data_IF_560763046098
#
_entry.id   IF_560763046098
#
_cell.length_a   1.000
_cell.length_b   1.000
_cell.length_c   1.000
_cell.angle_alpha   90.00
_cell.angle_beta   90.00
_cell.angle_gamma   90.00
#
_symmetry.space_group_name_H-M   'P 1'
#
loop_
_entity.id
_entity.type
_entity.pdbx_description
1 polymer ?
#
# COMPACT_ATOMS: atom_id res chain seq x y z
N UNK A 1 -45.97 23.60 55.96
CA UNK A 1 -45.47 23.87 54.30
C UNK A 1 -46.64 22.56 53.99
N UNK A 2 -47.68 22.84 52.85
CA UNK A 2 -48.82 21.98 52.41
C UNK A 2 -47.35 21.10 51.29
N UNK A 3 -47.94 19.83 51.73
CA UNK A 3 -47.96 18.55 50.79
C UNK A 3 -47.41 18.59 49.48
N UNK A 4 -48.06 19.99 48.82
CA UNK A 4 -47.90 19.79 47.51
C UNK A 4 -46.88 21.61 47.24
N UNK A 5 -46.26 21.89 47.85
CA UNK A 5 -45.27 22.67 48.42
C UNK A 5 -44.08 21.99 48.18
N UNK A 6 -43.47 21.29 48.68
CA UNK A 6 -42.51 20.23 48.88
C UNK A 6 -42.23 18.95 47.86
N UNK A 7 -43.74 18.92 47.04
CA UNK A 7 -43.53 18.01 45.69
C UNK A 7 -42.74 19.41 44.49
N UNK A 8 -43.60 20.07 44.56
CA UNK A 8 -42.95 21.01 43.55
C UNK A 8 -41.28 21.13 44.02
N UNK A 9 -40.76 21.48 45.02
CA UNK A 9 -39.31 21.09 45.31
C UNK A 9 -38.72 20.56 45.18
N UNK A 10 -39.18 19.14 45.24
CA UNK A 10 -38.51 17.64 44.91
C UNK A 10 -38.39 17.71 43.14
N UNK A 11 -39.66 18.00 42.33
CA UNK A 11 -39.76 17.86 40.84
C UNK A 11 -38.74 19.04 40.43
N UNK A 12 -38.74 20.19 40.17
CA UNK A 12 -37.78 20.94 40.28
C UNK A 12 -36.74 20.66 40.70
N UNK A 13 -36.10 20.09 41.53
CA UNK A 13 -34.33 19.23 42.13
C UNK A 13 -34.43 17.95 41.28
N UNK A 14 -35.11 17.14 40.95
CA UNK A 14 -35.15 16.48 39.98
C UNK A 14 -34.82 16.62 38.59
N UNK A 15 -35.84 17.77 37.93
CA UNK A 15 -35.45 18.45 36.85
C UNK A 15 -34.16 18.80 36.77
N UNK A 16 -33.07 19.79 37.56
CA UNK A 16 -32.03 20.26 37.52
C UNK A 16 -31.03 19.23 37.61
N UNK A 17 -31.21 18.55 38.61
CA UNK A 17 -29.90 17.03 38.82
C UNK A 17 -29.96 16.60 36.74
N UNK A 18 -31.12 16.13 36.52
CA UNK A 18 -31.29 15.61 35.02
C UNK A 18 -30.65 16.11 34.64
N UNK A 19 -30.66 17.62 34.27
CA UNK A 19 -30.08 18.66 33.25
C UNK A 19 -28.69 19.07 33.52
N UNK A 20 -28.06 18.92 34.69
CA UNK A 20 -26.60 19.02 34.73
C UNK A 20 -26.06 17.23 34.78
N UNK A 21 -26.51 16.57 35.03
CA UNK A 21 -26.04 14.77 34.72
C UNK A 21 -25.63 15.07 32.94
N UNK A 22 -27.04 15.78 32.41
CA UNK A 22 -27.00 15.61 30.89
C UNK A 22 -26.13 16.32 30.03
N UNK A 23 -25.97 17.46 30.59
CA UNK A 23 -24.33 18.27 30.34
C UNK A 23 -23.34 17.66 30.77
N UNK A 24 -23.31 17.18 31.96
CA UNK A 24 -21.90 16.50 32.19
C UNK A 24 -21.58 15.03 31.61
N UNK A 25 -22.52 14.27 31.21
CA UNK A 25 -22.48 13.25 30.37
C UNK A 25 -22.08 14.08 28.78
N UNK A 26 -22.86 14.96 28.32
CA UNK A 26 -22.50 15.38 26.62
C UNK A 26 -21.06 16.04 26.94
N UNK A 27 -20.89 16.99 27.63
CA UNK A 27 -19.36 17.31 27.71
C UNK A 27 -17.90 15.73 27.96
N UNK A 28 -18.47 15.52 28.66
CA UNK A 28 -17.81 13.61 28.75
C UNK A 28 -17.53 12.94 27.63
N UNK A 29 -18.59 12.86 26.59
CA UNK A 29 -18.81 11.87 25.62
C UNK A 29 -17.96 12.92 24.37
N UNK A 30 -18.42 14.06 24.17
CA UNK A 30 -17.61 14.69 23.03
C UNK A 30 -16.08 14.86 23.50
N UNK A 31 -15.56 15.21 24.87
CA UNK A 31 -14.24 15.15 24.90
C UNK A 31 -13.60 13.83 25.18
N UNK A 32 -14.35 12.86 25.48
CA UNK A 32 -13.83 11.11 24.73
C UNK A 32 -13.79 11.00 23.44
N UNK A 33 -14.54 11.31 22.59
CA UNK A 33 -14.64 11.58 20.85
C UNK A 33 -13.61 12.42 20.38
N UNK A 34 -13.09 13.61 20.89
CA UNK A 34 -12.54 14.22 20.73
C UNK A 34 -10.81 13.47 20.64
N UNK A 35 -10.54 13.48 21.82
CA UNK A 35 -9.59 12.31 22.21
C UNK A 35 -9.69 11.37 21.16
N UNK A 36 -10.02 10.25 20.73
CA UNK A 36 -10.71 9.62 20.41
C UNK A 36 -9.80 9.84 18.81
N UNK A 37 -10.60 10.67 18.47
CA UNK A 37 -10.66 10.78 16.67
C UNK A 37 -9.02 12.03 16.46
N UNK A 38 -8.33 12.80 17.93
CA UNK A 38 -7.09 13.10 17.61
C UNK A 38 -6.14 11.44 17.40
N UNK A 39 -6.69 10.88 18.38
CA UNK A 39 -5.41 9.75 18.57
C UNK A 39 -5.60 8.81 17.10
N UNK A 40 -6.63 8.76 16.48
CA UNK A 40 -6.55 8.11 15.25
C UNK A 40 -6.25 8.62 14.03
N UNK A 41 -6.27 9.92 13.87
CA UNK A 41 -5.79 10.94 12.76
C UNK A 41 -4.09 10.84 13.16
N UNK A 42 -3.10 10.87 14.45
CA UNK A 42 -2.00 10.45 15.06
C UNK A 42 -1.67 9.14 14.01
N UNK A 43 -2.76 8.11 14.51
CA UNK A 43 -2.16 6.45 14.02
C UNK A 43 -2.62 6.45 12.70
N UNK A 44 -3.43 7.23 11.83
CA UNK A 44 -3.33 7.29 10.15
C UNK A 44 -2.17 8.09 9.88
N UNK A 45 -1.80 9.04 10.25
CA UNK A 45 -0.63 10.36 9.68
C UNK A 45 0.61 9.24 9.64
N UNK A 46 0.60 8.33 10.83
CA UNK A 46 2.11 7.46 11.26
C UNK A 46 1.77 6.30 10.43
N UNK A 47 0.94 5.53 10.29
CA UNK A 47 1.00 4.50 8.85
C UNK A 47 0.98 5.11 7.72
N UNK A 48 0.34 5.87 7.43
CA UNK A 48 0.65 6.82 6.27
C UNK A 48 2.10 6.99 5.71
N UNK A 49 2.62 7.59 6.44
CA UNK A 49 4.07 7.59 6.40
C UNK A 49 4.57 7.00 7.19
N UNK A 50 4.73 5.22 7.05
CA UNK A 50 5.49 4.24 7.30
C UNK A 50 5.22 3.61 5.84
N UNK A 51 3.98 3.61 5.33
CA UNK A 51 3.62 2.87 4.19
C UNK A 51 4.27 3.74 2.93
N UNK A 52 4.70 5.16 2.89
CA UNK A 52 5.52 5.64 1.76
C UNK A 52 6.95 5.28 2.22
N UNK A 53 7.04 5.17 3.49
CA UNK A 53 8.77 4.70 4.14
C UNK A 53 9.47 3.47 3.37
N UNK A 54 8.47 2.08 3.49
CA UNK A 54 8.79 1.09 3.03
C UNK A 54 8.54 1.12 1.91
N UNK A 55 7.34 1.41 0.69
CA UNK A 55 7.46 1.99 -0.85
C UNK A 55 8.77 2.62 -0.66
N UNK A 56 9.32 3.83 -0.50
CA UNK A 56 10.90 4.57 -0.69
C UNK A 56 11.84 3.28 -0.45
N UNK A 57 12.06 2.71 0.36
CA UNK A 57 13.25 1.30 0.76
C UNK A 57 12.57 0.41 -0.14
N UNK A 58 11.47 -0.37 -0.71
CA UNK A 58 11.09 -0.92 -2.01
C UNK A 58 12.12 -0.89 -3.04
N UNK A 59 11.66 0.97 -3.61
CA UNK A 59 11.95 1.21 -4.63
C UNK A 59 13.64 1.87 -4.80
N UNK A 60 14.64 2.05 -3.64
CA UNK A 60 15.55 2.40 -3.45
C UNK A 60 16.87 1.14 -3.68
N UNK A 61 17.44 0.69 -4.78
CA UNK A 61 18.57 0.00 -5.02
C UNK A 61 19.72 0.03 -3.81
N UNK A 62 20.16 0.96 -3.31
CA UNK A 62 21.17 1.62 -2.53
C UNK A 62 20.68 0.86 -0.98
N UNK A 63 19.58 1.32 -0.85
CA UNK A 63 18.91 0.23 0.49
C UNK A 63 18.94 -0.98 0.16
N UNK A 64 18.20 -1.95 -0.55
CA UNK A 64 18.02 -2.40 -0.91
C UNK A 64 19.43 -3.88 -1.16
N UNK A 65 20.66 -3.07 -1.89
CA UNK A 65 21.62 -3.25 -1.75
C UNK A 65 22.19 -3.79 -0.35
N UNK A 66 22.07 -2.56 0.45
CA UNK A 66 22.79 -2.20 1.78
C UNK A 66 22.05 -3.33 2.81
N UNK A 67 20.47 -3.47 2.50
CA UNK A 67 20.08 -4.68 3.56
C UNK A 67 20.35 -5.96 3.59
N UNK A 68 19.75 -6.55 2.07
CA UNK A 68 19.88 -8.03 1.63
C UNK A 68 21.02 -8.43 1.46
N UNK A 69 21.96 -7.68 0.77
CA UNK A 69 22.95 -7.79 0.51
C UNK A 69 24.00 -7.45 1.35
N UNK A 70 24.83 -8.93 2.13
CA UNK A 70 25.84 -8.91 2.75
C UNK A 70 27.38 -8.82 2.40
N UNK A 71 27.89 -7.26 1.97
CA UNK A 71 29.44 -7.22 2.19
C UNK A 71 30.07 -6.71 0.78
N UNK A 72 29.44 -6.04 0.11
CA UNK A 72 30.02 -5.91 -1.48
C UNK A 72 29.67 -3.75 -1.82
N UNK A 73 30.86 -3.35 -2.11
CA UNK A 73 29.69 -2.34 -2.54
C UNK A 73 29.87 -1.65 -4.01
N UNK A 74 28.76 -2.67 -4.27
CA UNK A 74 28.25 -2.60 -5.56
C UNK A 74 26.92 -1.54 -5.65
N UNK A 75 26.71 -0.60 -6.37
CA UNK A 75 25.82 0.50 -6.61
C UNK A 75 24.73 0.20 -7.45
N UNK A 76 24.51 -0.77 -8.46
CA UNK A 76 23.51 -1.31 -9.34
C UNK A 76 23.49 -3.21 -9.23
N UNK A 77 22.17 -3.50 -10.18
CA UNK A 77 21.51 -4.54 -9.93
C UNK A 77 22.59 -5.40 -11.49
N UNK A 78 22.45 -6.93 -10.87
CA UNK A 78 23.68 -7.31 -11.51
C UNK A 78 23.73 -9.30 -11.16
N UNK A 79 24.25 -10.23 -11.93
CA UNK A 79 23.28 -11.22 -12.14
C UNK A 79 24.00 -12.05 -10.81
N UNK A 80 24.62 -11.30 -9.89
CA UNK A 80 24.91 -12.13 -8.44
C UNK A 80 24.11 -11.37 -7.06
N UNK A 81 23.79 -10.32 -7.69
CA UNK A 81 22.50 -9.84 -6.39
C UNK A 81 21.06 -9.79 -6.96
N UNK A 82 20.52 -9.90 -8.08
CA UNK A 82 19.43 -9.80 -8.50
C UNK A 82 18.21 -10.55 -8.06
N UNK A 83 18.45 -11.86 -7.14
CA UNK A 83 17.84 -12.39 -6.80
C UNK A 83 17.55 -11.56 -5.32
N UNK A 84 18.42 -11.30 -4.82
CA UNK A 84 18.02 -10.86 -3.20
C UNK A 84 17.35 -9.61 -3.52
N UNK A 85 18.14 -8.54 -4.33
CA UNK A 85 17.09 -7.62 -5.00
C UNK A 85 16.02 -7.32 -5.04
N UNK A 86 15.43 -8.64 -5.80
CA UNK A 86 14.20 -8.69 -6.02
C UNK A 86 13.17 -9.29 -4.76
N UNK A 87 13.75 -10.01 -4.09
CA UNK A 87 13.06 -10.45 -2.69
C UNK A 87 13.25 -9.37 -1.62
N UNK A 88 14.05 -8.42 -1.61
CA UNK A 88 13.89 -7.45 -0.79
C UNK A 88 13.14 -6.34 -1.07
N UNK A 89 12.75 -5.92 -2.29
CA UNK A 89 11.40 -5.13 -3.24
C UNK A 89 10.34 -5.89 -2.49
N UNK A 90 10.16 -7.07 -3.27
CA UNK A 90 8.66 -7.69 -2.68
C UNK A 90 8.67 -8.21 -1.12
N UNK A 91 9.22 -8.13 -0.21
CA UNK A 91 9.75 -7.99 1.57
C UNK A 91 8.58 -6.41 1.83
N UNK A 92 9.72 -5.22 1.22
CA UNK A 92 9.78 -3.79 1.36
C UNK A 92 8.33 -3.40 0.78
N UNK A 93 7.71 -3.74 -0.21
CA UNK A 93 6.37 -4.06 -0.49
C UNK A 93 5.67 -4.72 0.72
N UNK A 94 5.54 -5.70 1.29
CA UNK A 94 4.69 -6.38 1.77
C UNK A 94 4.77 -5.78 3.15
N UNK A 95 5.56 -4.96 3.44
CA UNK A 95 5.67 -4.21 5.29
C UNK A 95 4.49 -3.31 4.57
N UNK A 96 4.94 -2.38 3.37
CA UNK A 96 3.72 -0.94 3.28
C UNK A 96 2.37 -1.70 2.97
N UNK A 97 2.38 -2.77 2.60
CA UNK A 97 0.49 -3.27 2.68
C UNK A 97 0.34 -3.60 4.06
N UNK A 98 0.90 -3.56 4.64
CA UNK A 98 0.60 -4.02 6.28
C UNK A 98 0.35 -2.67 6.72
N UNK A 99 0.89 -2.04 6.24
CA UNK A 99 0.46 -0.25 6.71
C UNK A 99 -0.84 0.63 5.96
N UNK A 100 -0.76 0.27 4.83
CA UNK A 100 -1.92 0.48 4.14
C UNK A 100 -3.70 -0.25 4.32
N UNK A 101 -3.36 -1.56 5.46
CA UNK A 101 -4.19 -2.36 5.62
C UNK A 101 -4.63 -1.69 7.34
N UNK A 102 -3.46 -1.34 7.75
CA UNK A 102 -3.62 -0.44 9.12
C UNK A 102 -4.01 1.03 9.06
N UNK A 103 -4.31 1.31 7.57
CA UNK A 103 -4.56 2.71 7.53
C UNK A 103 -6.10 2.73 7.41
N UNK A 104 -6.71 1.57 6.66
CA UNK A 104 -7.77 1.52 6.23
C UNK A 104 -8.89 1.14 7.42
N UNK A 105 -8.45 0.79 8.41
CA UNK A 105 -8.84 -0.49 9.66
C UNK A 105 -8.83 0.65 10.60
N UNK A 106 -7.37 1.65 10.95
CA UNK A 106 -7.69 2.71 12.21
C UNK A 106 -8.68 3.85 11.97
N UNK A 107 -9.42 4.11 11.14
CA UNK A 107 -10.53 5.28 10.97
C UNK A 107 -11.77 4.75 10.42
N UNK A 108 -13.01 4.73 11.23
CA UNK A 108 -14.28 4.59 10.78
C UNK A 108 -14.42 5.92 10.37
N UNK A 109 -14.27 7.01 9.98
CA UNK A 109 -14.40 8.15 9.37
C UNK A 109 -14.13 8.01 8.29
N UNK A 110 -13.34 6.85 7.28
CA UNK A 110 -13.10 7.00 6.23
C UNK A 110 -14.05 6.58 5.07
N UNK A 111 -15.36 6.73 5.45
CA UNK A 111 -16.26 6.21 4.21
C UNK A 111 -15.95 6.61 3.04
N UNK A 112 -15.95 8.31 3.29
CA UNK A 112 -15.29 8.69 1.98
C UNK A 112 -13.78 8.85 1.27
N UNK A 113 -12.88 7.95 1.89
CA UNK A 113 -11.72 7.61 1.48
C UNK A 113 -11.14 6.21 1.45
N UNK A 114 -12.11 5.38 1.41
CA UNK A 114 -12.09 3.74 1.23
C UNK A 114 -12.06 3.61 0.07
N UNK A 115 -12.17 4.47 -1.16
CA UNK A 115 -12.26 4.38 -2.19
C UNK A 115 -10.65 4.63 -3.33
N UNK A 116 -9.95 5.54 -2.62
CA UNK A 116 -9.02 6.03 -3.54
C UNK A 116 -8.03 4.91 -2.53
N UNK A 117 -7.82 4.46 -1.35
CA UNK A 117 -7.16 3.58 -0.52
C UNK A 117 -7.63 1.99 -1.18
N UNK A 118 -8.93 1.59 -1.49
CA UNK A 118 -8.86 0.70 -2.23
C UNK A 118 -8.45 -0.01 -3.42
N UNK A 119 -8.13 1.43 -4.37
CA UNK A 119 -7.43 1.38 -5.49
C UNK A 119 -6.05 0.91 -5.39
N UNK A 120 -5.55 1.61 -4.50
CA UNK A 120 -3.96 1.40 -4.29
C UNK A 120 -3.68 -0.27 -3.60
N UNK A 121 -4.39 -0.21 -2.86
CA UNK A 121 -4.89 -1.93 -1.83
C UNK A 121 -4.44 -2.61 -3.32
N UNK A 122 -5.74 -2.54 -3.93
CA UNK A 122 -6.05 -3.69 -5.12
C UNK A 122 -4.80 -3.50 -6.19
N UNK A 123 -4.35 -2.33 -6.38
CA UNK A 123 -3.07 -2.46 -7.82
C UNK A 123 -1.78 -3.09 -6.67
N UNK A 124 -1.23 -3.01 -5.13
CA UNK A 124 -0.14 -3.34 -4.72
C UNK A 124 -0.71 -5.19 -4.98
N UNK A 125 -2.33 -5.48 -4.45
CA UNK A 125 -2.28 -6.81 -4.41
C UNK A 125 -2.04 -7.85 -5.83
N UNK A 126 -3.01 -6.63 -6.56
CA UNK A 126 -3.08 -7.46 -8.23
C UNK A 126 -1.64 -7.91 -9.04
N UNK A 127 -0.87 -6.66 -8.71
CA UNK A 127 0.25 -6.43 -9.99
C UNK A 127 1.22 -7.40 -8.78
N UNK A 128 1.69 -6.66 -7.68
CA UNK A 128 3.06 -7.80 -7.16
C UNK A 128 3.00 -8.69 -6.23
N UNK A 129 1.92 -9.24 -5.57
CA UNK A 129 1.72 -10.61 -4.92
C UNK A 129 0.84 -11.94 -5.47
N UNK A 130 -0.04 -11.96 -5.77
CA UNK A 130 -1.26 -12.86 -6.13
C UNK A 130 -0.58 -13.86 -7.38
N UNK A 131 -0.51 -15.20 -7.07
CA UNK A 131 0.16 -15.92 -7.89
C UNK A 131 -0.91 -16.74 -8.65
N UNK A 132 -2.30 -16.03 -8.90
CA UNK A 132 -3.29 -16.59 -9.59
C UNK A 132 -4.07 -15.18 -9.19
N UNK A 133 -3.99 -13.86 -10.04
CA UNK A 133 -4.80 -12.59 -9.78
C UNK A 133 -6.11 -13.15 -10.25
N UNK A 134 -7.18 -12.66 -9.53
CA UNK A 134 -8.48 -12.75 -9.56
C UNK A 134 -9.14 -12.54 -10.88
N UNK A 135 -8.36 -12.01 -11.88
CA UNK A 135 -8.12 -11.35 -13.27
C UNK A 135 -7.55 -12.88 -13.76
N UNK A 136 -6.75 -13.48 -13.30
CA UNK A 136 -6.13 -14.74 -13.92
C UNK A 136 -5.02 -14.04 -14.54
N UNK A 137 -4.09 -12.38 -14.73
CA UNK A 137 -3.33 -12.36 -15.63
C UNK A 137 -1.81 -12.21 -14.77
N UNK A 138 -1.11 -12.59 -15.88
CA UNK A 138 0.68 -12.44 -14.81
C UNK A 138 0.41 -11.47 -14.18
N UNK A 139 1.29 -11.54 -13.23
CA UNK A 139 1.93 -10.11 -12.19
C UNK A 139 3.47 -10.09 -12.11
N UNK A 140 4.22 -8.81 -11.64
CA UNK A 140 5.50 -8.43 -11.76
C UNK A 140 6.47 -9.80 -11.05
N UNK A 141 5.61 -9.77 -9.74
CA UNK A 141 6.62 -11.06 -9.19
C UNK A 141 6.28 -12.79 -9.98
N UNK A 142 5.08 -12.99 -10.68
CA UNK A 142 5.18 -13.98 -11.34
C UNK A 142 6.16 -14.14 -13.06
N UNK A 143 6.31 -13.22 -13.50
CA UNK A 143 7.19 -12.43 -14.67
C UNK A 143 8.35 -12.47 -14.23
N UNK A 144 9.06 -11.78 -13.27
CA UNK A 144 10.41 -11.84 -12.74
C UNK A 144 10.74 -13.83 -12.52
N UNK A 145 9.79 -14.61 -11.70
CA UNK A 145 10.24 -15.90 -11.23
C UNK A 145 10.47 -16.35 -12.30
N UNK A 146 9.63 -16.27 -13.93
CA UNK A 146 9.56 -17.04 -15.18
C UNK A 146 11.35 -16.57 -15.75
N UNK A 147 11.71 -15.46 -16.07
CA UNK A 147 12.97 -15.01 -16.36
C UNK A 147 13.83 -15.80 -16.20
N UNK A 148 14.95 -15.90 -16.97
CA UNK A 148 16.45 -16.37 -16.23
C UNK A 148 16.87 -15.47 -16.07
N UNK A 149 18.40 -15.38 -15.28
CA UNK A 149 19.43 -14.33 -14.51
C UNK A 149 19.11 -12.91 -15.17
N UNK A 150 19.89 -12.95 -16.44
CA UNK A 150 20.40 -12.01 -17.25
C UNK A 150 18.83 -11.20 -17.34
N UNK A 151 18.07 -12.10 -17.95
CA UNK A 151 16.77 -11.33 -18.34
C UNK A 151 16.09 -10.89 -16.96
N UNK A 152 16.46 -10.82 -15.72
CA UNK A 152 15.67 -10.29 -14.73
C UNK A 152 16.37 -9.43 -13.99
N UNK A 153 17.81 -9.16 -14.63
CA UNK A 153 18.87 -7.94 -14.22
C UNK A 153 18.36 -7.01 -14.87
N UNK A 154 17.76 -7.37 -16.30
CA UNK A 154 17.68 -6.44 -17.35
C UNK A 154 15.67 -6.18 -16.99
N UNK A 155 15.51 -6.76 -16.70
CA UNK A 155 13.83 -6.42 -16.70
C UNK A 155 13.62 -5.41 -15.31
N UNK A 156 14.71 -6.07 -14.24
CA UNK A 156 14.68 -5.10 -12.84
C UNK A 156 15.17 -3.51 -13.16
N UNK A 157 16.09 -3.41 -13.87
CA UNK A 157 16.70 -2.06 -13.82
C UNK A 157 16.02 -1.25 -15.03
N UNK A 158 14.80 -1.49 -15.42
CA UNK A 158 13.89 -1.11 -16.36
C UNK A 158 13.27 -0.79 -15.18
N UNK A 159 12.39 -1.81 -14.18
CA UNK A 159 11.24 -1.05 -13.23
C UNK A 159 12.13 -0.30 -12.25
N UNK A 160 13.34 -0.01 -12.06
CA UNK A 160 13.94 0.77 -11.40
C UNK A 160 14.21 2.12 -12.14
N UNK A 161 13.19 2.81 -13.38
CA UNK A 161 13.07 3.63 -13.67
C UNK A 161 11.87 4.58 -13.43
N UNK A 162 11.35 4.72 -14.32
CA UNK A 162 9.48 5.12 -14.17
C UNK A 162 8.54 4.47 -13.28
N UNK A 163 8.76 3.53 -13.36
CA UNK A 163 7.71 2.15 -12.60
C UNK A 163 7.87 2.73 -11.02
N UNK A 164 9.57 2.51 -10.60
CA UNK A 164 9.86 2.85 -9.58
C UNK A 164 9.57 3.91 -8.54
N UNK A 165 9.98 5.66 -9.66
CA UNK A 165 9.56 6.54 -9.66
C UNK A 165 8.25 6.89 -8.97
N UNK A 166 7.29 6.42 -9.70
CA UNK A 166 5.56 6.57 -9.44
C UNK A 166 4.65 5.75 -8.36
N UNK A 167 5.61 4.66 -7.75
CA UNK A 167 5.60 3.99 -6.71
C UNK A 167 6.03 4.48 -5.61
N UNK A 168 6.95 5.25 -5.52
CA UNK A 168 7.52 6.56 -4.26
C UNK A 168 6.47 7.57 -4.38
N UNK A 169 6.20 8.28 -5.47
CA UNK A 169 4.89 9.38 -5.35
C UNK A 169 4.12 8.92 -4.88
N UNK A 170 3.63 7.88 -5.37
CA UNK A 170 2.20 7.50 -5.28
C UNK A 170 2.56 7.27 -3.49
N UNK A 171 3.35 6.67 -2.75
CA UNK A 171 3.42 6.98 -1.78
C UNK A 171 3.36 8.10 -1.05
N UNK A 172 4.23 8.99 -1.71
CA UNK A 172 4.40 10.23 -0.99
C UNK A 172 3.17 10.93 -1.03
N UNK A 173 2.34 10.74 -1.89
CA UNK A 173 1.02 10.91 -2.12
C UNK A 173 0.12 11.48 -1.10
N UNK A 174 -0.28 9.82 -0.59
CA UNK A 174 -0.78 9.27 0.57
C UNK A 174 -0.32 9.44 1.73
N UNK A 175 1.55 9.84 1.63
CA UNK A 175 2.03 10.00 3.38
C UNK A 175 0.92 12.04 3.29
N UNK A 176 1.35 12.34 2.41
CA UNK A 176 0.73 13.96 2.10
C UNK A 176 -0.36 14.15 2.73
N UNK A 177 -1.17 12.90 2.38
CA UNK A 177 -2.88 12.98 2.87
C UNK A 177 -3.22 13.03 4.04
N UNK A 178 -2.42 12.24 4.18
CA UNK A 178 -3.00 11.88 6.45
C UNK A 178 -2.05 12.82 6.83
N UNK A 179 -2.68 13.96 7.53
CA UNK A 179 -1.66 14.96 8.41
C UNK A 179 -2.25 14.63 9.69
N UNK A 180 -1.22 15.16 10.83
CA UNK A 180 -2.18 15.41 12.26
C UNK A 180 -3.48 16.30 12.40
N UNK A 181 -3.03 16.83 11.35
CA UNK A 181 -4.92 18.40 11.07
C UNK A 181 -5.99 17.53 10.90
N UNK A 182 -5.59 16.37 9.76
CA UNK A 182 -6.77 15.83 8.96
C UNK A 182 -6.53 15.36 7.91
N UNK A 183 -7.61 14.92 7.18
CA UNK A 183 -7.46 14.10 5.53
C UNK A 183 -7.23 15.46 4.64
N UNK A 184 -6.27 15.24 3.49
CA UNK A 184 -6.79 16.09 2.50
C UNK A 184 -6.84 15.37 0.97
N UNK A 185 -8.23 15.17 1.00
CA UNK A 185 -9.05 14.64 0.10
C UNK A 185 -8.56 14.86 -1.49
N UNK A 186 -8.52 15.99 -1.56
CA UNK A 186 -8.24 16.22 -3.08
C UNK A 186 -6.84 15.53 -3.29
N UNK A 187 -5.94 15.55 -2.55
CA UNK A 187 -4.96 14.46 -2.77
C UNK A 187 -4.75 13.48 -2.90
N UNK A 188 -5.64 12.76 -1.58
CA UNK A 188 -5.75 10.97 -1.84
C UNK A 188 -6.52 10.90 -3.25
N UNK A 189 -7.53 11.70 -3.23
CA UNK A 189 -8.88 11.43 -5.11
C UNK A 189 -7.54 11.66 -6.01
N UNK A 190 -6.17 12.50 -5.86
CA UNK A 190 -5.29 12.30 -6.80
C UNK A 190 -4.51 11.38 -7.04
N UNK A 191 -4.47 10.18 -6.17
CA UNK A 191 -3.78 9.09 -6.40
C UNK A 191 -4.43 8.02 -6.76
N UNK A 192 -5.82 8.32 -7.05
CA UNK A 192 -6.18 7.21 -8.27
C UNK A 192 -5.93 7.02 -9.64
N UNK A 193 -5.63 8.57 -10.01
CA UNK A 193 -5.00 9.15 -11.41
C UNK A 193 -3.56 8.35 -11.17
N UNK A 194 -3.25 8.62 -10.89
CA UNK A 194 -1.34 8.00 -10.17
C UNK A 194 -1.64 6.07 -10.32
N UNK A 195 -2.61 5.59 -9.64
CA UNK A 195 -2.73 4.16 -9.84
C UNK A 195 -3.04 3.88 -11.02
N UNK A 196 -3.68 4.78 -12.02
CA UNK A 196 -4.02 4.52 -12.97
C UNK A 196 -2.90 4.41 -14.27
N UNK A 197 -2.25 5.43 -14.23
CA UNK A 197 -0.84 5.68 -14.71
C UNK A 197 0.21 4.46 -14.43
N UNK A 198 0.56 4.04 -13.59
CA UNK A 198 0.97 2.84 -12.62
C UNK A 198 0.71 1.68 -13.09
N UNK A 199 -0.76 1.38 -13.38
CA UNK A 199 -1.20 0.29 -13.72
C UNK A 199 -0.77 0.38 -15.13
N UNK A 200 -0.61 1.09 -15.41
CA UNK A 200 -0.82 1.13 -17.63
C UNK A 200 0.76 0.76 -17.60
N UNK A 201 1.68 1.86 -17.21
CA UNK A 201 3.03 1.53 -16.95
C UNK A 201 3.53 0.22 -16.38
N UNK A 202 2.99 -0.81 -15.85
CA UNK A 202 3.24 -2.03 -15.32
C UNK A 202 2.61 -2.80 -16.35
N UNK A 203 1.56 -2.79 -16.57
CA UNK A 203 0.71 -3.59 -17.64
C UNK A 203 1.95 -3.73 -18.72
N UNK A 204 2.70 -2.50 -19.66
CA UNK A 204 3.05 -2.41 -20.52
C UNK A 204 4.76 -3.20 -20.04
N UNK A 205 5.39 -2.97 -19.08
CA UNK A 205 6.20 -4.13 -18.74
C UNK A 205 6.13 -5.43 -18.74
N UNK A 206 4.82 -6.02 -17.95
CA UNK A 206 4.37 -7.08 -17.90
C UNK A 206 4.40 -7.90 -19.49
N UNK A 207 3.45 -7.35 -19.81
CA UNK A 207 3.17 -8.35 -21.18
C UNK A 207 4.51 -8.03 -21.95
N UNK A 208 5.34 -7.28 -21.99
CA UNK A 208 6.74 -6.93 -22.71
C UNK A 208 7.81 -8.60 -22.19
N UNK A 209 7.60 -8.78 -20.87
CA UNK A 209 8.58 -9.63 -20.17
C UNK A 209 7.40 -11.16 -19.90
N UNK A 210 6.26 -11.08 -19.93
CA UNK A 210 5.37 -12.43 -21.05
C UNK A 210 5.65 -12.75 -21.83
N UNK A 211 5.93 -12.17 -23.11
CA UNK A 211 5.81 -12.52 -24.34
C UNK A 211 7.42 -13.15 -24.52
N UNK A 212 8.82 -12.85 -24.02
CA UNK A 212 9.93 -13.23 -24.04
C UNK A 212 9.55 -15.05 -23.39
N UNK A 213 9.03 -14.69 -22.47
CA UNK A 213 9.10 -16.42 -21.88
C UNK A 213 8.65 -17.73 -23.11
N UNK A 214 7.76 -17.16 -23.85
CA UNK A 214 7.06 -17.95 -25.16
C UNK A 214 7.65 -18.27 -26.27
N UNK A 215 8.74 -17.14 -26.32
CA UNK A 215 10.00 -17.62 -27.55
C UNK A 215 10.76 -18.66 -27.66
N UNK A 216 11.24 -18.71 -26.21
CA UNK A 216 12.39 -19.50 -26.10
C UNK A 216 12.04 -20.98 -25.96
N UNK A 217 10.32 -21.28 -25.33
CA UNK A 217 10.22 -22.67 -25.58
C UNK A 217 10.18 -23.20 -26.64
N UNK A 218 9.60 -22.32 -27.94
CA UNK A 218 8.97 -22.33 -29.37
C UNK A 218 10.78 -22.99 -29.81
N UNK A 219 11.39 -22.22 -29.48
CA UNK A 219 12.83 -22.29 -29.85
C UNK A 219 13.62 -23.39 -29.48
N UNK A 220 13.35 -24.16 -28.19
CA UNK A 220 13.95 -25.56 -27.39
C UNK A 220 13.03 -26.47 -28.06
N UNK A 221 11.98 -26.23 -28.63
CA UNK A 221 10.69 -27.77 -29.05
C UNK A 221 11.50 -27.77 -30.56
N UNK A 222 11.37 -26.43 -31.04
CA UNK A 222 12.11 -26.93 -32.57
C UNK A 222 13.63 -27.06 -32.24
N UNK A 223 14.12 -27.00 -31.86
CA UNK A 223 15.93 -27.21 -31.98
C UNK A 223 15.65 -28.86 -31.54
N UNK A 224 14.70 -29.37 -30.73
CA UNK A 224 14.64 -30.54 -30.43
C UNK A 224 13.58 -31.22 -31.17
N UNK A 225 12.61 -30.83 -32.01
CA UNK A 225 12.94 -32.00 -33.39
C UNK A 225 13.42 -31.88 -34.24
N UNK A 226 14.49 -30.76 -34.64
CA UNK A 226 15.07 -30.91 -35.58
C UNK A 226 16.47 -31.74 -35.35
N UNK A 227 16.66 -31.71 -34.28
CA UNK A 227 17.99 -33.00 -33.51
C UNK A 227 16.94 -34.33 -33.61
N UNK A 228 16.07 -34.70 -33.54
CA UNK A 228 15.31 -35.90 -33.83
C UNK A 228 15.05 -36.37 -35.21
N UNK A 229 15.34 -35.40 -36.25
CA UNK A 229 14.88 -35.95 -37.72
C UNK A 229 16.43 -36.23 -38.34
N UNK A 230 17.44 -36.56 -37.41
CA UNK A 230 18.93 -37.05 -37.47
C UNK A 230 19.29 -38.09 -36.71
N UNK A 231 18.47 -39.42 -36.66
CA UNK A 231 18.66 -40.79 -36.04
C UNK A 231 18.10 -41.44 -36.76
#
# INVERSE_FOLDING_TARGET
MKKREMLKYVVVGALVVALLSSIYLGIRTNNSLRACLEKNRKGSSSMALHFWLSLGRATDIGYLLMTYRKGLGETEPNEDNIEALIDGFFYEMEYSYWFLYGLRNLNPELSEYEKPLYFIDRLIHNIFWWQSSPTGGPTVRSVLDKLNVTEKVTAFKELNQAPFQKIDDLGREVAESFTWKGVNATRLDNTVNMVEELENVLGQWIDKYSASSHTDVLDKHNRAEATSCYV
#
